data_IF_521264781157
#
_entry.id   IF_521264781157
#
_cell.length_a   1.000
_cell.length_b   1.000
_cell.length_c   1.000
_cell.angle_alpha   90.00
_cell.angle_beta   90.00
_cell.angle_gamma   90.00
#
_symmetry.space_group_name_H-M   'P 1'
#
loop_
_entity.id
_entity.type
_entity.pdbx_description
1 polymer ?
#
# COMPACT_ATOMS: atom_id res chain seq x y z
N UNK A 1 10.15 -35.10 61.55
CA UNK A 1 10.93 -34.88 59.92
C UNK A 1 11.89 -35.93 59.70
N UNK A 2 11.06 -36.78 58.78
CA UNK A 2 12.09 -38.08 57.99
C UNK A 2 11.86 -37.49 56.82
N UNK A 3 13.56 -37.76 56.18
CA UNK A 3 13.92 -38.09 55.08
C UNK A 3 12.87 -38.87 53.96
N UNK A 4 12.65 -38.68 52.90
CA UNK A 4 12.52 -39.67 51.92
C UNK A 4 13.34 -39.13 50.50
N UNK A 5 14.17 -40.03 50.31
CA UNK A 5 15.44 -40.08 48.66
C UNK A 5 14.28 -39.96 48.24
N UNK A 6 14.16 -39.70 46.64
CA UNK A 6 13.91 -40.31 45.30
C UNK A 6 15.08 -40.56 44.49
N UNK A 7 15.55 -41.92 44.22
CA UNK A 7 16.27 -42.36 43.63
C UNK A 7 15.59 -42.31 42.33
N UNK A 8 16.78 -41.90 40.97
CA UNK A 8 15.70 -42.10 40.07
C UNK A 8 16.68 -42.47 38.92
N UNK A 9 16.29 -44.06 38.33
CA UNK A 9 17.17 -45.00 38.02
C UNK A 9 18.18 -44.36 36.03
N UNK A 10 18.95 -44.67 35.84
CA UNK A 10 19.67 -44.90 34.84
C UNK A 10 18.74 -46.04 34.02
N UNK A 11 18.55 -45.63 32.38
CA UNK A 11 17.59 -46.69 31.72
C UNK A 11 19.10 -46.72 30.67
N UNK A 12 19.52 -47.78 29.99
CA UNK A 12 20.63 -48.40 29.02
C UNK A 12 20.09 -47.78 27.17
N UNK A 13 20.92 -47.12 26.77
CA UNK A 13 21.60 -46.68 25.26
C UNK A 13 20.24 -47.09 24.27
N UNK A 14 20.21 -46.15 22.95
CA UNK A 14 20.24 -46.43 21.91
C UNK A 14 20.66 -45.23 21.17
N UNK A 15 22.08 -45.57 20.03
CA UNK A 15 22.63 -44.92 19.20
C UNK A 15 21.15 -44.26 17.96
N UNK A 16 21.47 -43.27 17.13
CA UNK A 16 21.49 -42.87 15.75
C UNK A 16 20.18 -42.22 15.57
N UNK A 17 20.23 -41.13 15.10
CA UNK A 17 19.46 -39.75 14.66
C UNK A 17 20.24 -39.02 14.50
N UNK A 18 20.96 -38.26 13.15
CA UNK A 18 21.51 -37.84 12.83
C UNK A 18 21.47 -35.95 13.47
N UNK A 19 22.08 -35.34 13.65
CA UNK A 19 21.46 -33.60 13.66
C UNK A 19 21.80 -33.36 12.43
N UNK A 20 21.06 -32.23 11.62
CA UNK A 20 20.73 -31.71 10.69
C UNK A 20 21.79 -30.69 11.28
N UNK A 21 23.10 -30.82 10.80
CA UNK A 21 23.92 -29.69 10.54
C UNK A 21 23.50 -28.09 10.09
N UNK A 22 22.74 -27.43 11.01
CA UNK A 22 22.38 -26.02 10.28
C UNK A 22 23.75 -25.55 10.16
N UNK A 23 23.54 -25.28 8.61
CA UNK A 23 24.28 -24.37 7.49
C UNK A 23 24.36 -23.49 8.14
N UNK A 24 24.69 -22.68 8.56
CA UNK A 24 24.73 -21.14 8.73
C UNK A 24 26.07 -20.86 8.52
N UNK A 25 25.75 -20.20 6.80
CA UNK A 25 27.08 -19.71 6.26
C UNK A 25 26.32 -18.56 6.72
N UNK A 26 27.17 -17.33 7.28
CA UNK A 26 26.74 -16.10 7.21
C UNK A 26 26.09 -15.35 6.02
N UNK A 27 27.21 -15.57 4.96
CA UNK A 27 27.13 -14.96 3.52
C UNK A 27 25.76 -15.33 2.86
N UNK A 28 25.01 -16.08 2.76
CA UNK A 28 23.89 -16.26 2.43
C UNK A 28 22.88 -15.16 2.66
N UNK A 29 22.59 -14.95 3.77
CA UNK A 29 21.80 -13.75 4.89
C UNK A 29 21.84 -12.69 4.40
N UNK A 30 22.75 -12.24 3.95
CA UNK A 30 23.15 -10.94 3.73
C UNK A 30 22.76 -10.93 1.88
N UNK A 31 23.13 -11.17 1.04
CA UNK A 31 22.78 -11.69 0.16
C UNK A 31 21.27 -11.58 -0.35
N UNK A 32 20.70 -12.34 0.34
CA UNK A 32 18.85 -12.54 0.07
C UNK A 32 18.45 -10.90 0.70
N UNK A 33 19.02 -10.52 1.66
CA UNK A 33 18.54 -8.70 2.26
C UNK A 33 18.48 -7.92 1.31
N UNK A 34 20.22 -7.80 0.55
CA UNK A 34 19.88 -6.80 -0.59
C UNK A 34 19.43 -7.30 -1.45
N UNK A 35 19.03 -8.39 -2.14
CA UNK A 35 18.27 -8.81 -2.98
C UNK A 35 16.80 -8.20 -2.58
N UNK A 36 16.13 -8.05 -1.91
CA UNK A 36 14.95 -7.71 -1.33
C UNK A 36 15.22 -6.25 -1.60
N UNK A 37 16.02 -5.46 -1.13
CA UNK A 37 16.24 -4.28 -0.76
C UNK A 37 15.92 -3.94 -2.56
N UNK A 38 16.95 -3.95 -3.50
CA UNK A 38 17.25 -3.64 -4.79
C UNK A 38 15.73 -4.48 -5.65
N UNK A 39 14.97 -5.39 -5.13
CA UNK A 39 13.56 -5.68 -5.66
C UNK A 39 12.60 -4.58 -5.05
N UNK A 40 12.42 -4.28 -4.04
CA UNK A 40 11.84 -3.39 -3.54
C UNK A 40 11.85 -1.91 -3.95
N UNK A 41 13.27 -1.52 -4.51
CA UNK A 41 13.59 0.05 -5.18
C UNK A 41 13.06 -0.42 -6.31
N UNK A 42 13.34 -1.48 -7.05
CA UNK A 42 13.09 -1.71 -8.57
C UNK A 42 11.45 -1.49 -8.74
N UNK A 43 10.72 -2.21 -7.77
CA UNK A 43 9.59 -1.97 -7.62
C UNK A 43 8.52 -0.47 -7.73
N UNK A 44 9.51 0.13 -6.82
CA UNK A 44 9.07 1.40 -6.64
C UNK A 44 9.33 2.19 -7.89
N UNK A 45 10.83 1.99 -8.40
CA UNK A 45 10.83 2.83 -9.75
C UNK A 45 10.04 2.24 -10.84
N UNK A 46 9.82 1.22 -11.10
CA UNK A 46 8.41 0.98 -12.06
C UNK A 46 7.57 1.42 -11.87
N UNK A 47 7.00 1.18 -10.59
CA UNK A 47 5.13 1.69 -10.28
C UNK A 47 5.42 3.71 -10.47
N UNK A 48 6.82 4.51 -10.43
CA UNK A 48 6.84 5.44 -10.22
C UNK A 48 6.91 6.07 -11.95
N UNK A 49 7.69 4.59 -12.52
CA UNK A 49 7.72 5.25 -14.29
C UNK A 49 6.95 6.26 -14.99
N UNK A 50 5.73 5.55 -14.98
CA UNK A 50 4.69 6.02 -15.37
C UNK A 50 4.59 7.98 -15.12
N UNK A 51 4.42 8.19 -14.06
CA UNK A 51 4.15 9.48 -13.70
C UNK A 51 5.51 10.54 -14.15
N UNK A 52 6.60 9.84 -14.24
CA UNK A 52 7.99 10.61 -14.42
C UNK A 52 7.88 10.98 -15.82
N UNK A 53 7.41 9.39 -16.79
CA UNK A 53 7.52 9.43 -18.26
C UNK A 53 6.15 10.77 -18.69
N UNK A 54 5.30 10.40 -17.93
CA UNK A 54 4.24 11.61 -18.54
C UNK A 54 4.50 13.11 -18.10
N UNK A 55 4.74 13.50 -16.88
CA UNK A 55 5.11 14.34 -17.05
C UNK A 55 6.36 15.34 -17.38
N UNK A 56 7.67 14.54 -17.66
CA UNK A 56 9.27 14.64 -18.73
C UNK A 56 8.52 14.45 -19.71
N UNK A 57 7.73 13.81 -20.00
CA UNK A 57 7.71 13.50 -22.11
C UNK A 57 6.65 14.64 -22.53
N UNK A 58 6.75 14.65 -23.40
CA UNK A 58 4.71 15.41 -24.16
C UNK A 58 4.30 14.64 -24.56
N UNK A 59 4.08 13.52 -23.64
CA UNK A 59 2.78 12.71 -24.10
C UNK A 59 1.72 13.98 -24.42
N UNK A 60 1.17 13.91 -25.09
CA UNK A 60 -0.25 14.40 -26.18
C UNK A 60 -1.49 13.38 -25.40
N UNK A 61 -2.39 14.53 -24.41
CA UNK A 61 -3.49 13.90 -23.88
C UNK A 61 -4.77 13.11 -25.35
N UNK A 62 -5.21 12.68 -25.13
CA UNK A 62 -6.02 12.14 -25.81
C UNK A 62 -7.35 13.09 -26.93
N UNK A 63 -6.91 13.20 -27.98
CA UNK A 63 -7.89 14.33 -28.78
C UNK A 63 -8.81 14.40 -28.48
N UNK A 64 -10.03 14.79 -27.57
CA UNK A 64 -11.27 15.23 -27.57
C UNK A 64 -12.09 16.11 -28.03
N UNK A 65 -13.28 15.89 -29.09
CA UNK A 65 -14.09 16.74 -29.31
C UNK A 65 -14.90 17.50 -28.73
N UNK A 66 -15.28 18.72 -29.28
CA UNK A 66 -16.57 19.26 -28.08
C UNK A 66 -17.76 19.63 -29.03
N UNK A 67 -18.80 20.38 -28.46
CA UNK A 67 -20.02 20.99 -29.04
C UNK A 67 -19.57 22.48 -29.28
N UNK A 68 -20.36 23.33 -30.12
CA UNK A 68 -20.20 25.07 -29.94
C UNK A 68 -20.94 25.63 -28.65
N UNK A 69 -22.21 24.50 -28.14
CA UNK A 69 -22.87 25.05 -27.57
C UNK A 69 -22.42 24.67 -26.21
N UNK A 70 -21.72 24.28 -25.66
CA UNK A 70 -21.07 23.88 -24.38
C UNK A 70 -20.39 25.08 -23.39
N UNK A 71 -21.52 25.45 -22.43
CA UNK A 71 -21.02 26.22 -22.21
C UNK A 71 -20.07 26.29 -21.00
N UNK A 72 -19.87 24.92 -20.90
CA UNK A 72 -18.61 24.30 -19.51
C UNK A 72 -17.28 24.62 -19.88
N UNK A 73 -17.05 24.59 -21.40
CA UNK A 73 -15.46 24.98 -21.66
C UNK A 73 -15.32 26.43 -21.93
N UNK A 74 -16.49 27.25 -21.71
CA UNK A 74 -16.24 28.63 -21.94
C UNK A 74 -15.63 29.63 -21.51
N UNK A 75 -15.63 29.47 -20.08
CA UNK A 75 -14.74 30.09 -19.38
C UNK A 75 -12.96 31.23 -19.47
N UNK A 76 -12.93 32.42 -19.16
CA UNK A 76 -11.92 33.07 -18.66
C UNK A 76 -11.04 32.29 -18.20
N UNK A 77 -9.55 32.35 -18.87
CA UNK A 77 -8.54 32.03 -18.16
C UNK A 77 -8.30 32.70 -17.15
N UNK A 78 -8.33 31.78 -15.64
CA UNK A 78 -8.17 32.73 -14.69
C UNK A 78 -6.47 32.33 -14.69
N UNK A 79 -5.84 33.62 -14.53
CA UNK A 79 -4.10 33.11 -14.75
C UNK A 79 -3.48 33.38 -12.82
N UNK A 80 -3.18 31.61 -12.93
CA UNK A 80 -2.54 31.11 -11.78
C UNK A 80 -2.98 30.46 -11.12
N UNK A 81 -2.56 29.10 -11.17
CA UNK A 81 -2.77 27.71 -10.15
C UNK A 81 -2.12 28.16 -8.89
N UNK A 82 -3.00 27.88 -7.50
CA UNK A 82 -2.53 28.69 -6.34
C UNK A 82 -1.13 28.06 -5.95
N UNK A 83 -1.48 26.44 -6.20
CA UNK A 83 -0.60 25.59 -5.48
C UNK A 83 0.11 24.74 -7.19
N UNK A 84 1.49 24.06 -7.41
CA UNK A 84 1.55 23.42 -7.96
C UNK A 84 1.80 21.84 -7.63
N UNK A 85 1.69 21.11 -8.24
CA UNK A 85 1.25 20.06 -7.99
C UNK A 85 2.58 19.03 -6.88
N UNK A 86 3.62 19.35 -7.88
CA UNK A 86 5.00 18.79 -7.53
C UNK A 86 5.16 19.26 -5.42
N UNK A 87 4.58 20.74 -5.02
CA UNK A 87 4.64 21.33 -3.86
C UNK A 87 3.74 20.83 -3.18
N UNK A 88 2.56 20.61 -3.57
CA UNK A 88 1.45 19.74 -2.96
C UNK A 88 2.58 18.06 -2.26
N UNK A 89 2.36 17.86 -3.76
CA UNK A 89 3.03 16.35 -3.29
C UNK A 89 4.26 16.23 -2.07
N UNK A 90 5.45 17.12 -2.27
CA UNK A 90 6.68 17.38 -1.95
C UNK A 90 5.98 17.40 0.04
N UNK A 91 5.14 18.49 0.06
CA UNK A 91 4.75 18.92 1.42
C UNK A 91 3.82 17.44 2.10
N UNK A 92 3.20 17.39 1.29
CA UNK A 92 2.15 16.40 1.92
C UNK A 92 2.84 15.22 2.00
N UNK A 93 4.07 14.17 1.39
CA UNK A 93 4.58 13.17 1.65
C UNK A 93 5.46 13.58 3.16
N UNK A 94 6.18 14.56 3.48
CA UNK A 94 6.21 15.42 4.41
C UNK A 94 5.79 15.02 5.57
N UNK A 95 4.34 15.86 5.40
CA UNK A 95 3.79 15.75 6.41
C UNK A 95 3.64 13.81 7.05
N UNK A 96 2.89 13.19 5.96
CA UNK A 96 2.85 12.13 6.12
C UNK A 96 3.89 11.33 7.09
N UNK A 97 5.21 11.50 6.19
CA UNK A 97 6.10 10.83 7.25
C UNK A 97 5.93 10.90 8.38
N UNK A 98 6.71 12.30 8.58
CA UNK A 98 6.37 12.88 10.21
C UNK A 98 5.03 12.14 10.75
N UNK A 99 4.46 11.95 10.48
CA UNK A 99 2.86 11.45 10.78
C UNK A 99 3.19 10.40 11.42
N UNK A 100 3.96 8.82 10.76
CA UNK A 100 4.46 7.79 10.52
C UNK A 100 5.51 7.78 11.47
N UNK A 101 6.63 8.38 11.72
CA UNK A 101 8.06 8.49 12.46
C UNK A 101 7.01 8.80 14.25
N UNK A 102 6.11 9.86 14.22
CA UNK A 102 5.37 10.16 15.90
C UNK A 102 4.37 8.74 15.93
N UNK A 103 3.61 8.23 15.42
CA UNK A 103 2.83 7.15 15.51
C UNK A 103 3.54 6.03 15.80
N UNK A 104 4.67 5.44 14.86
CA UNK A 104 5.74 4.85 15.34
C UNK A 104 6.21 5.00 16.84
N UNK A 105 6.90 5.96 17.31
CA UNK A 105 7.55 6.24 18.52
C UNK A 105 6.49 6.02 19.32
N UNK A 106 4.82 6.71 19.55
CA UNK A 106 4.54 6.42 20.16
C UNK A 106 3.77 5.10 20.37
N UNK A 107 3.69 4.21 19.39
CA UNK A 107 3.86 2.69 19.88
C UNK A 107 5.29 2.00 20.07
N UNK A 108 6.33 2.09 20.19
CA UNK A 108 7.26 1.81 20.62
C UNK A 108 7.12 1.85 22.47
N UNK A 109 7.13 3.23 22.58
CA UNK A 109 7.17 4.22 23.71
C UNK A 109 6.03 3.57 24.96
N UNK A 110 5.03 3.77 24.16
CA UNK A 110 3.73 3.70 25.52
C UNK A 110 3.32 2.80 25.14
N UNK A 111 3.01 1.78 24.16
CA UNK A 111 2.18 0.52 24.14
C UNK A 111 3.43 -0.67 24.10
N UNK A 112 4.96 -0.47 24.12
CA UNK A 112 5.81 -1.66 24.43
C UNK A 112 5.43 -2.56 23.49
N UNK A 113 5.32 -2.32 22.22
CA UNK A 113 5.33 -3.80 21.74
C UNK A 113 6.75 -3.86 20.65
N UNK A 114 7.19 -5.03 20.59
CA UNK A 114 8.58 -4.98 20.53
C UNK A 114 8.25 -5.67 18.83
N UNK A 115 8.65 -4.70 17.80
CA UNK A 115 8.48 -4.92 16.58
C UNK A 115 9.34 -6.84 16.37
N UNK A 116 9.24 -7.42 15.26
CA UNK A 116 9.25 -9.01 15.03
C UNK A 116 9.97 -9.13 14.06
N UNK A 117 11.08 -8.08 13.81
CA UNK A 117 11.89 -7.58 12.79
C UNK A 117 13.17 -8.66 12.53
N UNK A 118 13.29 -8.27 11.02
CA UNK A 118 14.35 -9.12 10.70
C UNK A 118 15.73 -8.65 10.73
N UNK A 119 15.82 -7.32 11.00
CA UNK A 119 16.52 -6.07 11.18
C UNK A 119 16.97 -5.68 12.64
N UNK A 120 18.20 -5.92 12.77
CA UNK A 120 18.87 -5.53 15.06
C UNK A 120 18.01 -4.61 15.35
N UNK A 121 17.61 -3.73 14.68
CA UNK A 121 17.08 -2.44 15.39
C UNK A 121 15.28 -2.78 15.07
N UNK A 122 14.48 -2.84 15.57
CA UNK A 122 12.85 -2.87 15.24
C UNK A 122 12.34 -1.27 14.95
N UNK A 123 13.23 -0.48 15.13
CA UNK A 123 12.60 0.92 14.67
C UNK A 123 12.83 1.47 13.54
N UNK A 124 13.75 1.04 13.14
CA UNK A 124 14.62 1.10 11.76
C UNK A 124 13.71 -0.03 10.56
N UNK A 125 13.42 -1.36 11.00
CA UNK A 125 12.64 -2.30 10.23
C UNK A 125 11.21 -1.19 10.30
N UNK A 126 10.51 -1.00 11.47
CA UNK A 126 8.82 -0.28 11.15
C UNK A 126 8.74 0.51 10.09
N UNK A 127 9.81 1.89 10.45
CA UNK A 127 10.04 2.64 9.84
C UNK A 127 9.99 2.44 7.75
N UNK A 128 11.32 1.43 7.61
CA UNK A 128 11.44 0.62 6.34
C UNK A 128 10.19 0.66 5.81
N UNK A 129 9.68 -0.28 6.44
CA UNK A 129 7.91 -0.86 6.57
C UNK A 129 7.13 -0.33 5.77
N UNK A 130 6.88 0.86 6.54
CA UNK A 130 5.66 1.98 6.87
C UNK A 130 5.78 3.42 5.49
N UNK A 131 7.32 3.53 5.57
CA UNK A 131 7.39 4.58 5.20
C UNK A 131 7.82 4.35 3.10
N UNK A 132 8.26 2.61 3.21
CA UNK A 132 7.64 2.34 1.96
C UNK A 132 6.91 1.75 1.40
N UNK A 133 6.10 1.13 1.88
CA UNK A 133 4.48 0.96 1.64
C UNK A 133 3.88 2.36 1.17
N UNK A 134 3.84 3.40 1.99
CA UNK A 134 3.38 4.53 1.50
C UNK A 134 3.90 5.62 0.44
N UNK A 135 5.20 5.43 -0.04
CA UNK A 135 6.12 5.70 -1.01
C UNK A 135 5.58 5.40 -2.53
N UNK A 136 5.57 3.85 -2.12
CA UNK A 136 5.12 2.77 -3.13
C UNK A 136 3.69 3.09 -3.14
N UNK A 137 2.98 2.89 -2.52
CA UNK A 137 1.20 3.58 -2.95
C UNK A 137 0.99 4.62 -3.66
N UNK A 138 2.04 5.60 -3.20
CA UNK A 138 1.68 6.95 -3.69
C UNK A 138 2.44 7.12 -5.07
N UNK A 139 3.45 6.46 -5.22
CA UNK A 139 3.66 6.17 -6.79
C UNK A 139 2.51 5.56 -7.32
N UNK A 140 2.09 4.21 -7.28
CA UNK A 140 1.24 3.80 -7.91
C UNK A 140 -0.23 5.16 -8.10
N UNK A 141 -0.59 5.50 -6.85
CA UNK A 141 -1.50 6.69 -6.65
C UNK A 141 -1.51 7.18 -8.18
N UNK A 142 -0.44 8.06 -8.16
CA UNK A 142 0.49 8.93 -9.10
C UNK A 142 0.15 8.91 -10.52
N UNK A 143 0.79 7.73 -10.70
CA UNK A 143 1.20 7.10 -12.14
C UNK A 143 -0.42 6.41 -12.75
N UNK A 144 -0.98 6.06 -11.84
CA UNK A 144 -2.88 5.69 -11.81
C UNK A 144 -3.29 7.27 -12.39
N UNK A 145 -3.06 7.99 -11.32
CA UNK A 145 -4.11 9.37 -11.88
C UNK A 145 -3.47 10.07 -13.05
N UNK A 146 -2.19 10.09 -13.47
CA UNK A 146 -1.58 10.77 -14.62
C UNK A 146 -2.15 9.97 -15.98
N UNK A 147 -1.80 8.67 -16.33
CA UNK A 147 -2.35 7.44 -16.80
C UNK A 147 -3.63 8.06 -17.03
N UNK A 148 -4.68 8.54 -16.41
CA UNK A 148 -6.59 8.74 -16.74
C UNK A 148 -6.35 10.05 -17.29
N UNK A 149 -5.91 10.79 -16.51
CA UNK A 149 -5.90 12.33 -17.30
C UNK A 149 -5.04 12.26 -18.60
N UNK A 150 -4.34 11.53 -19.08
CA UNK A 150 -3.95 11.64 -20.94
C UNK A 150 -4.94 10.57 -21.27
N UNK A 151 -4.99 9.43 -20.65
CA UNK A 151 -6.46 8.64 -21.22
C UNK A 151 -7.50 9.33 -21.72
N UNK A 152 -8.04 10.21 -20.26
CA UNK A 152 -9.57 10.39 -20.77
C UNK A 152 -9.99 11.61 -21.61
N UNK A 153 -8.76 13.03 -21.72
CA UNK A 153 -8.15 14.38 -22.41
C UNK A 153 -9.64 15.13 -22.22
N UNK A 154 -10.22 15.25 -21.17
CA UNK A 154 -11.43 15.47 -20.76
C UNK A 154 -10.87 17.38 -20.61
N UNK A 155 -11.74 18.32 -21.68
CA UNK A 155 -11.30 19.67 -21.57
C UNK A 155 -11.82 20.54 -20.05
N UNK A 156 -11.14 21.24 -20.04
CA UNK A 156 -10.72 22.90 -18.75
C UNK A 156 -12.17 23.13 -19.10
N UNK A 157 -12.55 24.21 -18.16
CA UNK A 157 -13.62 25.16 -17.97
C UNK A 157 -12.84 26.09 -19.42
N UNK A 158 -11.54 26.72 -19.26
CA UNK A 158 -10.73 27.53 -19.64
C UNK A 158 -10.72 27.09 -21.02
N UNK A 159 -10.65 25.77 -21.93
CA UNK A 159 -10.57 25.28 -22.83
C UNK A 159 -10.60 25.95 -24.10
N UNK A 160 -11.91 26.60 -24.68
CA UNK A 160 -11.88 27.41 -25.70
C UNK A 160 -11.52 28.65 -25.86
N UNK A 161 -11.18 28.94 -24.51
CA UNK A 161 -10.30 30.31 -24.04
C UNK A 161 -8.43 30.36 -24.73
N UNK A 162 -7.95 28.86 -24.13
CA UNK A 162 -6.62 28.84 -24.40
C UNK A 162 -6.45 28.19 -25.74
N UNK A 163 -7.56 27.23 -26.17
CA UNK A 163 -6.92 26.81 -27.75
C UNK A 163 -7.14 27.90 -28.78
N UNK A 164 -8.32 28.92 -28.49
CA UNK A 164 -8.79 29.46 -29.86
C UNK A 164 -8.83 29.10 -31.29
N UNK A 165 -10.02 28.46 -31.14
CA UNK A 165 -9.73 27.66 -32.53
C UNK A 165 -10.46 28.56 -33.61
N UNK A 166 -10.32 28.30 -34.59
CA UNK A 166 -10.75 29.25 -35.83
C UNK A 166 -12.43 28.71 -35.96
N UNK A 167 -13.25 29.27 -35.73
CA UNK A 167 -14.96 29.48 -35.96
C UNK A 167 -15.27 29.64 -37.22
N UNK A 168 -14.20 30.37 -38.35
CA UNK A 168 -14.50 30.27 -39.61
C UNK A 168 -14.19 28.57 -40.48
N UNK A 169 -13.48 27.76 -39.31
CA UNK A 169 -13.33 26.33 -40.53
C UNK A 169 -14.04 25.70 -39.90
N UNK A 170 -14.95 26.18 -38.83
CA UNK A 170 -15.56 24.63 -37.77
C UNK A 170 -16.69 25.65 -38.12
N UNK A 171 -17.69 23.85 -38.61
CA UNK A 171 -19.72 23.98 -38.94
C UNK A 171 -20.30 23.67 -37.81
N UNK A 172 -20.72 24.60 -37.10
CA UNK A 172 -21.53 24.39 -35.51
C UNK A 172 -22.56 23.62 -35.94
N UNK A 173 -23.31 23.66 -36.87
CA UNK A 173 -24.16 22.87 -37.41
C UNK A 173 -23.97 21.25 -37.30
N UNK A 174 -22.62 20.90 -37.41
CA UNK A 174 -23.01 19.36 -37.20
C UNK A 174 -22.27 18.86 -36.33
N UNK A 175 -23.29 19.61 -34.74
CA UNK A 175 -23.25 18.65 -33.64
C UNK A 175 -21.72 18.50 -33.00
N UNK A 176 -21.44 17.67 -32.93
CA UNK A 176 -20.19 17.38 -32.70
C UNK A 176 -18.65 17.67 -33.47
N UNK A 177 -18.12 18.63 -32.91
CA UNK A 177 -16.64 18.99 -33.39
C UNK A 177 -15.20 17.98 -33.17
N UNK A 178 -15.10 17.56 -33.93
CA UNK A 178 -14.38 16.70 -33.61
C UNK A 178 -12.63 16.76 -34.31
N UNK A 179 -12.85 17.34 -35.16
CA UNK A 179 -11.81 18.51 -36.46
C UNK A 179 -11.54 19.44 -35.95
N UNK A 180 -10.49 20.07 -35.23
CA UNK A 180 -10.19 21.51 -35.04
C UNK A 180 -8.87 21.74 -34.83
N UNK A 181 -8.34 23.26 -35.25
CA UNK A 181 -6.88 23.33 -35.01
C UNK A 181 -6.99 24.29 -33.83
N UNK A 182 -5.71 24.27 -32.81
CA UNK A 182 -5.86 24.98 -31.82
C UNK A 182 -5.12 26.42 -32.62
N UNK A 183 -4.67 27.55 -31.92
CA UNK A 183 -4.01 28.83 -32.47
C UNK A 183 -3.34 29.15 -31.06
N UNK A 184 -3.53 28.62 -30.43
CA UNK A 184 -3.10 28.93 -28.94
C UNK A 184 -1.72 28.07 -28.57
N UNK A 185 -1.26 28.68 -27.56
CA UNK A 185 0.04 28.19 -27.18
C UNK A 185 -0.26 26.16 -26.77
N UNK A 186 0.66 25.89 -27.51
CA UNK A 186 0.64 24.14 -27.33
C UNK A 186 0.85 23.57 -25.72
N UNK A 187 1.72 24.17 -25.08
CA UNK A 187 1.93 23.71 -23.78
C UNK A 187 0.45 23.68 -23.26
N UNK A 188 -0.16 25.14 -23.22
CA UNK A 188 -1.22 25.70 -22.17
C UNK A 188 -2.75 24.58 -22.59
N UNK A 189 -2.52 24.08 -24.40
CA UNK A 189 -3.81 23.26 -24.77
C UNK A 189 -3.47 22.17 -24.45
N UNK A 190 -2.24 21.25 -24.57
CA UNK A 190 -2.40 20.15 -23.23
C UNK A 190 -2.89 20.51 -22.53
N UNK A 191 -2.34 20.95 -21.98
CA UNK A 191 -2.88 21.46 -20.42
C UNK A 191 -4.51 21.41 -20.18
N UNK A 192 -5.01 22.25 -20.59
CA UNK A 192 -6.21 22.30 -20.85
C UNK A 192 -7.10 21.18 -20.95
N UNK A 193 -6.85 20.27 -22.00
CA UNK A 193 -7.21 18.61 -22.08
C UNK A 193 -7.01 17.57 -20.80
N UNK A 194 -6.13 18.27 -20.04
CA UNK A 194 -6.08 17.39 -18.34
C UNK A 194 -6.98 17.76 -17.80
N UNK A 195 -8.13 18.00 -17.75
CA UNK A 195 -9.35 18.06 -16.13
C UNK A 195 -9.84 16.82 -15.51
N UNK A 196 -9.99 15.81 -15.92
CA UNK A 196 -10.08 14.64 -15.52
C UNK A 196 -9.40 13.67 -14.59
N UNK A 197 -9.81 13.46 -13.44
CA UNK A 197 -8.88 13.02 -12.47
C UNK A 197 -8.28 14.24 -11.82
N UNK A 198 -8.47 14.39 -11.08
CA UNK A 198 -7.44 15.72 -10.05
C UNK A 198 -6.46 15.28 -9.31
N UNK A 199 -4.65 15.89 -9.82
CA UNK A 199 -3.81 15.32 -9.43
C UNK A 199 -4.13 15.85 -7.05
N UNK A 200 -4.25 16.49 -6.85
CA UNK A 200 -4.53 17.43 -5.96
C UNK A 200 -5.34 16.34 -5.11
N UNK A 201 -6.24 16.12 -5.49
CA UNK A 201 -8.12 15.56 -4.65
C UNK A 201 -7.41 13.89 -4.59
N UNK A 202 -6.54 13.17 -5.35
CA UNK A 202 -6.19 12.20 -5.58
C UNK A 202 -5.14 12.08 -4.74
N UNK A 203 -4.17 12.59 -4.41
CA UNK A 203 -2.76 12.89 -3.83
C UNK A 203 -3.41 12.66 -2.02
N UNK A 204 -4.09 13.72 -2.02
CA UNK A 204 -4.68 14.10 -0.75
C UNK A 204 -5.13 12.82 0.17
N UNK A 205 -6.70 12.73 -0.87
CA UNK A 205 -7.12 11.03 -0.74
C UNK A 205 -6.07 10.06 -0.16
N UNK A 206 -5.46 9.67 -1.01
CA UNK A 206 -4.48 8.38 -1.05
C UNK A 206 -3.79 8.63 0.84
N UNK A 207 -3.00 9.69 0.55
CA UNK A 207 -2.22 10.58 1.62
C UNK A 207 -3.11 9.88 3.31
N UNK A 208 -4.34 10.63 3.50
CA UNK A 208 -5.27 10.56 4.39
C UNK A 208 -5.59 9.23 4.95
N UNK A 209 -5.91 8.65 3.31
CA UNK A 209 -6.83 6.79 3.51
C UNK A 209 -5.03 6.32 4.25
N UNK A 210 -4.86 6.37 3.76
CA UNK A 210 -3.50 5.82 3.91
C UNK A 210 -3.07 5.80 6.06
N UNK A 211 -2.52 6.94 6.14
CA UNK A 211 -2.67 7.83 7.61
C UNK A 211 -3.92 6.87 8.54
N UNK A 212 -4.84 7.39 7.92
CA UNK A 212 -6.12 6.46 8.95
C UNK A 212 -6.00 4.85 8.89
N UNK A 213 -5.30 4.35 8.12
CA UNK A 213 -5.37 3.16 7.98
C UNK A 213 -4.32 2.41 8.75
N UNK A 214 -3.43 3.61 8.60
CA UNK A 214 -2.12 3.07 9.62
C UNK A 214 -2.08 3.25 10.91
N UNK A 215 -2.77 4.37 11.33
CA UNK A 215 -3.39 4.96 12.97
C UNK A 215 -4.76 3.67 13.70
N UNK A 216 -5.05 3.56 12.88
CA UNK A 216 -6.25 2.01 12.88
C UNK A 216 -5.77 0.72 13.22
N UNK A 217 -4.82 0.37 12.17
CA UNK A 217 -4.15 -1.02 12.42
C UNK A 217 -3.17 -0.75 13.43
N UNK A 218 -2.48 0.02 13.86
CA UNK A 218 -1.12 0.20 14.37
C UNK A 218 -1.40 0.52 15.75
N UNK A 219 -2.56 1.54 16.26
CA UNK A 219 -2.69 1.75 17.16
C UNK A 219 -4.22 1.50 17.71
N UNK A 220 -4.93 1.05 17.37
CA UNK A 220 -6.67 0.54 17.62
C UNK A 220 -6.49 -0.82 17.46
N UNK A 221 -5.27 -1.75 17.48
CA UNK A 221 -5.79 -3.21 17.51
C UNK A 221 -6.32 -3.60 18.94
N UNK A 222 -7.21 -3.26 19.21
CA UNK A 222 -7.72 -4.15 20.25
C UNK A 222 -7.11 -5.22 20.67
N UNK A 223 -6.34 -5.52 21.40
CA UNK A 223 -6.19 -7.22 21.83
C UNK A 223 -7.36 -7.37 22.54
N UNK A 224 -8.29 -7.80 21.55
CA UNK A 224 -9.24 -8.86 22.17
C UNK A 224 -8.22 -10.28 22.24
N UNK A 225 -7.60 -10.14 23.50
CA UNK A 225 -7.27 -11.64 24.01
C UNK A 225 -8.66 -11.58 24.75
N UNK A 226 -9.89 -12.30 24.50
CA UNK A 226 -10.69 -12.75 24.60
C UNK A 226 -10.13 -14.32 25.45
N UNK A 227 -9.50 -14.02 26.54
CA UNK A 227 -9.15 -15.51 27.37
C UNK A 227 -10.34 -16.24 27.26
N UNK A 228 -10.72 -17.29 26.21
CA UNK A 228 -11.29 -18.28 26.34
C UNK A 228 -10.32 -19.24 27.27
N UNK A 229 -10.90 -19.33 28.81
CA UNK A 229 -9.97 -20.31 29.09
C UNK A 229 -9.92 -21.51 28.50
N UNK A 230 -8.65 -22.96 28.30
CA UNK A 230 -8.80 -23.72 27.44
C UNK A 230 -9.88 -24.61 28.50
N UNK A 231 -10.75 -24.97 26.89
CA UNK A 231 -11.95 -26.12 27.03
C UNK A 231 -11.27 -27.19 28.24
N UNK A 232 -11.89 -26.97 29.52
CA UNK A 232 -11.66 -27.93 30.53
C UNK A 232 -11.99 -29.78 30.01
N UNK A 233 -10.99 -30.30 29.66
CA UNK A 233 -10.94 -31.16 29.32
C UNK A 233 -11.17 -32.25 30.40
N UNK A 234 -13.14 -32.20 30.34
CA UNK A 234 -13.44 -33.40 30.86
C UNK A 234 -12.65 -34.67 30.24
N UNK A 235 -12.17 -35.09 31.40
CA UNK A 235 -12.03 -36.29 31.67
C UNK A 235 -12.90 -37.29 31.99
N UNK A 236 -13.63 -37.52 30.99
CA UNK A 236 -14.71 -38.68 31.52
C UNK A 236 -13.86 -39.51 31.61
N UNK A 237 -13.69 -39.67 32.99
CA UNK A 237 -13.36 -41.28 33.83
C UNK A 237 -14.41 -42.16 33.42
N UNK A 238 -13.91 -42.64 32.30
CA UNK A 238 -14.60 -43.96 32.10
C UNK A 238 -15.01 -44.82 33.26
N UNK A 239 -15.67 -45.11 33.63
CA UNK A 239 -15.77 -46.07 35.09
C UNK A 239 -14.95 -47.11 34.57
N UNK A 240 -14.21 -48.28 36.02
CA UNK A 240 -14.17 -49.45 35.47
C UNK A 240 -15.19 -50.27 35.52
N UNK A 241 -16.05 -50.24 35.17
CA UNK A 241 -17.02 -50.97 35.36
C UNK A 241 -17.52 -51.38 33.81
N UNK A 242 -17.05 -50.64 32.54
CA UNK A 242 -16.87 -50.87 31.39
C UNK A 242 -15.70 -51.53 30.43
N UNK A 243 -14.55 -52.17 31.51
CA UNK A 243 -13.83 -52.71 30.96
C UNK A 243 -14.09 -54.02 31.21
N UNK A 244 -14.39 -54.66 32.10
CA UNK A 244 -15.42 -55.90 32.19
C UNK A 244 -16.15 -56.78 31.23
N UNK A 245 -16.79 -55.72 31.18
CA UNK A 245 -18.24 -56.52 30.25
C UNK A 245 -17.48 -56.74 28.69
N UNK A 246 -16.52 -55.60 28.31
CA UNK A 246 -15.57 -56.27 26.78
C UNK A 246 -14.74 -57.24 26.87
N UNK A 247 -14.09 -57.51 28.15
CA UNK A 247 -13.51 -58.85 27.92
C UNK A 247 -14.32 -60.26 28.07
N UNK A 248 -15.45 -60.07 28.56
CA UNK A 248 -16.28 -61.77 28.87
C UNK A 248 -16.39 -61.85 27.51
N UNK A 249 -17.12 -61.43 26.93
CA UNK A 249 -17.84 -61.52 25.41
C UNK A 249 -16.39 -61.97 24.23
N UNK A 250 -14.93 -61.70 24.52
CA UNK A 250 -14.31 -62.62 23.69
C UNK A 250 -13.60 -63.87 23.88
N UNK A 251 -14.21 -64.45 25.13
CA UNK A 251 -13.87 -65.58 25.56
C UNK A 251 -14.80 -66.76 25.57
N UNK A 252 -16.07 -66.31 24.65
CA UNK A 252 -17.19 -67.54 24.45
C UNK A 252 -17.17 -67.71 22.98
N UNK A 253 -16.39 -68.23 21.93
CA UNK A 253 -16.63 -68.62 20.98
C UNK A 253 -15.64 -69.20 20.29
#
# INVERSE_FOLDING_TARGET
>A
MQNYKYDKAIAPESKNGGSPALNNNPRKGGSKRMLLICLDLFCLFMAGLPFLIIETSTIKPYHRGFYCNDESIKYPLKIGETINDAVLCAVGIVIAILAIITGEFYRIYYLKEKSRSTIQNPYVAALYKQVGCFLFGCAISQSFTDIAKVSIGRLRPHFLNVCNPDFSQINCSEGYIQNYKCRGDDSKVQEARKSFFSGHASFSMYTMLYLVVFFVSDLFKTKTTLSLPPPAIRKEILSPVDIIDRNNHHNMV
#
